data_IF_597464990168
#
_entry.id   IF_597464990168
#
_cell.length_a   1.000
_cell.length_b   1.000
_cell.length_c   1.000
_cell.angle_alpha   90.00
_cell.angle_beta   90.00
_cell.angle_gamma   90.00
#
_symmetry.space_group_name_H-M   'P 1'
#
loop_
_entity.id
_entity.type
_entity.pdbx_description
1 polymer ?
#
# COMPACT_ATOMS: atom_id res chain seq x y z
N UNK A 1 -0.57 29.34 -9.29
CA UNK A 1 -1.25 28.99 -10.14
C UNK A 1 -2.74 29.34 -9.76
N UNK A 2 -3.69 29.53 -11.35
CA UNK A 2 -4.54 29.33 -10.86
C UNK A 2 -5.47 28.14 -11.03
N UNK A 3 -5.64 27.75 -10.04
CA UNK A 3 -6.82 26.08 -9.73
C UNK A 3 -7.59 26.17 -10.86
N UNK A 4 -7.71 24.27 -11.12
CA UNK A 4 -8.64 23.89 -11.98
C UNK A 4 -10.02 25.08 -11.37
N UNK A 5 -10.52 24.33 -12.46
CA UNK A 5 -12.36 24.29 -11.99
C UNK A 5 -13.08 23.63 -11.49
N UNK A 6 -13.07 21.93 -11.32
CA UNK A 6 -13.23 21.26 -10.71
C UNK A 6 -12.51 20.91 -9.29
N UNK A 7 -14.04 20.33 -8.92
CA UNK A 7 -12.82 19.29 -7.72
C UNK A 7 -12.49 18.39 -7.67
N UNK A 8 -12.38 17.45 -9.10
CA UNK A 8 -12.01 16.28 -8.69
C UNK A 8 -10.47 16.55 -9.22
N UNK A 9 -10.24 17.33 -10.44
CA UNK A 9 -8.92 17.67 -10.43
C UNK A 9 -7.95 18.59 -9.27
N UNK A 10 -8.48 19.18 -8.30
CA UNK A 10 -8.17 20.35 -7.52
C UNK A 10 -7.72 19.08 -6.26
N UNK A 11 -8.83 18.41 -5.94
CA UNK A 11 -8.31 16.99 -5.03
C UNK A 11 -7.24 16.59 -5.14
N UNK A 12 -7.35 16.09 -6.80
CA UNK A 12 -6.06 14.58 -7.35
C UNK A 12 -4.53 15.85 -7.17
N UNK A 13 -4.81 16.90 -7.52
CA UNK A 13 -3.23 17.81 -7.87
C UNK A 13 -2.71 18.30 -6.54
N UNK A 14 -3.97 18.38 -5.64
CA UNK A 14 -3.21 18.83 -3.88
C UNK A 14 -2.96 17.68 -2.90
N UNK A 15 -3.39 16.61 -2.96
CA UNK A 15 -3.07 15.25 -2.63
C UNK A 15 -1.92 14.83 -3.47
N UNK A 16 -1.51 15.14 -4.14
CA UNK A 16 -0.07 14.37 -5.59
C UNK A 16 -0.77 13.59 -6.29
N UNK A 17 -1.59 13.29 -6.99
CA UNK A 17 -2.25 12.19 -7.82
C UNK A 17 -1.29 12.23 -8.87
N UNK A 18 -1.64 13.19 -9.40
CA UNK A 18 -1.48 13.33 -10.59
C UNK A 18 -0.09 13.41 -11.54
N UNK A 19 0.16 12.57 -12.04
CA UNK A 19 1.71 12.20 -12.85
C UNK A 19 1.50 12.66 -14.21
N UNK A 20 0.94 12.27 -15.21
CA UNK A 20 0.44 12.64 -16.78
C UNK A 20 -0.94 12.70 -16.64
N UNK A 21 -1.45 14.01 -17.50
CA UNK A 21 -2.60 13.81 -18.38
C UNK A 21 -2.82 13.81 -19.65
N UNK A 22 -3.49 13.42 -20.67
CA UNK A 22 -3.53 13.87 -22.06
C UNK A 22 -3.78 15.16 -22.24
N UNK A 23 -5.12 15.42 -21.47
CA UNK A 23 -5.70 17.32 -21.77
C UNK A 23 -6.60 17.99 -20.82
N UNK A 24 -5.60 18.28 -20.22
CA UNK A 24 -6.16 19.02 -18.85
C UNK A 24 -7.11 20.21 -19.09
N UNK A 25 -7.70 20.87 -20.02
CA UNK A 25 -8.43 21.68 -20.00
C UNK A 25 -9.50 20.88 -20.47
N UNK A 26 -9.59 19.98 -21.37
CA UNK A 26 -10.58 19.50 -21.38
C UNK A 26 -11.37 17.91 -20.86
N UNK A 27 -10.34 17.38 -20.16
CA UNK A 27 -10.56 16.65 -18.43
C UNK A 27 -11.45 17.63 -17.51
N UNK A 28 -10.73 18.95 -16.90
CA UNK A 28 -11.90 19.68 -15.95
C UNK A 28 -12.69 20.46 -16.50
N UNK A 29 -12.70 20.69 -17.83
CA UNK A 29 -14.27 21.22 -18.45
C UNK A 29 -15.46 19.68 -18.05
N UNK A 30 -15.24 18.52 -18.15
CA UNK A 30 -15.82 17.46 -17.73
C UNK A 30 -16.02 17.22 -16.63
N UNK A 31 -14.93 17.22 -15.76
CA UNK A 31 -15.31 16.58 -14.37
C UNK A 31 -15.49 18.10 -13.56
N UNK A 32 -15.78 19.55 -14.04
CA UNK A 32 -16.30 20.17 -13.35
C UNK A 32 -18.38 20.46 -13.78
N UNK A 33 -18.46 19.53 -14.30
CA UNK A 33 -19.81 19.52 -14.89
C UNK A 33 -20.47 17.93 -14.43
N UNK A 34 -19.53 17.51 -13.62
CA UNK A 34 -20.06 15.97 -12.96
C UNK A 34 -20.36 14.84 -13.98
N UNK A 35 -19.50 15.20 -14.99
CA UNK A 35 -19.96 14.02 -16.15
C UNK A 35 -18.57 13.39 -16.83
N UNK A 36 -18.01 13.45 -15.65
CA UNK A 36 -16.76 12.43 -15.59
C UNK A 36 -17.27 10.93 -15.20
N UNK A 37 -17.10 10.65 -16.62
CA UNK A 37 -17.30 8.88 -16.16
C UNK A 37 -16.09 8.17 -16.08
N UNK A 38 -15.21 7.49 -15.40
CA UNK A 38 -13.91 7.35 -15.23
C UNK A 38 -13.83 5.45 -15.21
N UNK A 39 -12.60 4.86 -15.10
CA UNK A 39 -12.64 3.21 -15.18
C UNK A 39 -11.18 3.11 -15.38
N UNK A 40 -10.94 2.35 -13.85
CA UNK A 40 -9.25 1.60 -13.54
C UNK A 40 -9.69 0.23 -13.88
N UNK A 41 -8.70 -0.47 -14.35
CA UNK A 41 -8.76 -1.83 -14.86
C UNK A 41 -7.96 -3.02 -13.26
N UNK A 42 -8.57 -4.03 -13.04
CA UNK A 42 -7.83 -4.47 -12.22
C UNK A 42 -7.66 -6.06 -13.06
N UNK A 43 -6.68 -6.67 -13.20
CA UNK A 43 -6.40 -7.83 -13.68
C UNK A 43 -6.23 -8.73 -12.25
N UNK A 44 -7.28 -10.03 -12.85
CA UNK A 44 -7.30 -10.71 -11.56
C UNK A 44 -6.33 -11.97 -11.25
N UNK A 45 -5.23 -11.96 -11.25
CA UNK A 45 -3.92 -12.22 -11.36
C UNK A 45 -3.54 -12.94 -10.01
N UNK A 46 -4.11 -12.75 -8.97
CA UNK A 46 -4.51 -13.22 -7.55
C UNK A 46 -5.59 -13.06 -6.89
N UNK A 47 -5.87 -13.48 -5.62
CA UNK A 47 -6.80 -13.35 -4.60
C UNK A 47 -7.55 -12.58 -4.09
N UNK A 48 -6.49 -11.59 -4.05
CA UNK A 48 -6.63 -9.93 -3.38
C UNK A 48 -5.78 -9.10 -4.30
N UNK A 49 -6.02 -7.66 -4.41
CA UNK A 49 -5.20 -6.76 -4.67
C UNK A 49 -4.35 -6.15 -3.92
N UNK A 50 -3.45 -5.88 -3.79
CA UNK A 50 -2.15 -4.92 -2.95
C UNK A 50 -2.26 -3.77 -2.86
N UNK A 51 -1.99 -3.24 -1.93
CA UNK A 51 -1.80 -1.93 -1.90
C UNK A 51 -1.38 -0.85 -2.92
N UNK A 52 -0.77 -1.61 -3.83
CA UNK A 52 -0.19 -0.54 -5.43
C UNK A 52 -1.75 -0.18 -5.70
N UNK A 53 -2.69 -1.03 -5.80
CA UNK A 53 -3.86 -1.03 -6.78
C UNK A 53 -4.97 0.05 -5.39
N UNK A 54 -4.46 0.06 -4.23
CA UNK A 54 -4.65 0.97 -2.96
C UNK A 54 -4.81 2.56 -3.66
N UNK A 55 -3.73 2.60 -4.76
CA UNK A 55 -3.69 4.09 -5.26
C UNK A 55 -4.58 4.45 -6.00
N UNK A 56 -5.06 3.71 -6.96
CA UNK A 56 -6.03 3.89 -8.02
C UNK A 56 -7.08 3.81 -7.46
N UNK A 57 -7.76 2.89 -6.23
CA UNK A 57 -9.22 3.05 -6.03
C UNK A 57 -9.27 4.22 -5.49
N UNK A 58 -8.06 4.46 -4.67
CA UNK A 58 -8.51 6.29 -3.84
C UNK A 58 -8.76 7.32 -5.03
N UNK A 59 -8.45 7.32 -6.32
CA UNK A 59 -8.50 7.63 -7.59
C UNK A 59 -10.25 8.29 -7.94
N UNK A 60 -10.45 6.75 -7.74
CA UNK A 60 -11.82 6.38 -8.73
C UNK A 60 -12.65 7.02 -6.94
N UNK A 61 -12.24 6.73 -5.77
CA UNK A 61 -12.65 7.56 -4.17
C UNK A 61 -12.70 8.74 -4.72
N UNK A 62 -12.20 9.98 -4.89
CA UNK A 62 -12.02 11.26 -4.91
C UNK A 62 -12.77 11.67 -6.43
N UNK A 63 -12.78 10.69 -6.97
CA UNK A 63 -14.02 11.04 -8.55
C UNK A 63 -15.13 10.81 -7.82
N UNK A 64 -15.58 9.79 -7.37
CA UNK A 64 -17.09 9.72 -6.29
C UNK A 64 -17.16 10.81 -5.77
N UNK A 65 -16.71 11.30 -4.78
CA UNK A 65 -16.49 12.36 -3.76
C UNK A 65 -17.17 13.39 -4.41
N UNK A 66 -16.12 13.56 -5.56
CA UNK A 66 -16.24 15.13 -6.09
C UNK A 66 -17.24 14.88 -7.38
N UNK A 67 -18.49 14.22 -7.17
CA UNK A 67 -19.58 13.94 -8.15
C UNK A 67 -19.75 13.20 -9.38
N UNK A 68 -18.64 12.89 -9.72
CA UNK A 68 -18.32 11.60 -10.73
C UNK A 68 -18.68 10.38 -10.70
N UNK A 69 -18.65 9.34 -11.87
CA UNK A 69 -18.78 8.29 -12.11
C UNK A 69 -17.70 7.15 -11.89
N UNK A 70 -17.20 6.98 -11.01
CA UNK A 70 -16.58 5.30 -11.22
C UNK A 70 -16.85 4.16 -11.63
N UNK A 71 -15.92 3.90 -12.49
CA UNK A 71 -16.33 2.27 -13.08
C UNK A 71 -14.65 1.47 -12.37
N UNK A 72 -15.34 0.50 -11.92
CA UNK A 72 -14.11 -0.68 -11.39
C UNK A 72 -14.44 -1.53 -12.54
N UNK A 73 -13.39 -1.86 -13.53
CA UNK A 73 -13.32 -2.76 -14.72
C UNK A 73 -12.39 -4.12 -14.26
N UNK A 74 -13.24 -5.31 -14.01
CA UNK A 74 -12.71 -6.44 -13.46
C UNK A 74 -11.70 -7.19 -14.70
N UNK A 75 -10.41 -7.34 -14.63
CA UNK A 75 -9.80 -7.69 -16.25
C UNK A 75 -10.06 -9.42 -16.34
N UNK A 76 -11.41 -9.70 -16.37
CA UNK A 76 -11.56 -11.15 -16.65
C UNK A 76 -10.69 -11.69 -18.04
N UNK A 77 -11.02 -10.86 -19.05
CA UNK A 77 -10.22 -11.69 -20.24
C UNK A 77 -8.93 -11.03 -20.31
N UNK A 78 -8.78 -9.62 -20.29
CA UNK A 78 -6.89 -9.33 -20.02
C UNK A 78 -6.12 -10.37 -19.48
N UNK A 79 -6.75 -10.97 -17.73
CA UNK A 79 -6.60 -11.47 -16.90
C UNK A 79 -5.61 -13.39 -17.81
N UNK A 80 -6.33 -13.54 -18.70
CA UNK A 80 -6.44 -14.39 -19.54
C UNK A 80 -4.95 -14.56 -20.68
N UNK A 81 -4.70 -12.65 -21.14
CA UNK A 81 -3.81 -12.61 -22.24
C UNK A 81 -2.67 -12.34 -21.08
N UNK A 82 -2.59 -11.65 -19.98
CA UNK A 82 -1.54 -10.96 -19.15
C UNK A 82 -0.67 -9.86 -19.51
N UNK A 83 -0.83 -8.89 -18.56
CA UNK A 83 0.12 -7.65 -18.93
C UNK A 83 1.41 -7.57 -18.79
N UNK A 84 2.15 -7.15 -19.79
CA UNK A 84 3.95 -7.17 -19.56
C UNK A 84 4.16 -5.90 -19.16
N UNK A 85 3.32 -4.81 -18.96
CA UNK A 85 3.85 -3.59 -18.80
C UNK A 85 4.71 -3.09 -17.42
N UNK A 86 5.46 -2.81 -17.40
CA UNK A 86 6.67 -2.97 -16.20
C UNK A 86 7.19 -4.09 -15.44
N UNK A 87 7.33 -5.18 -16.11
CA UNK A 87 7.81 -6.69 -15.49
C UNK A 87 8.91 -7.19 -16.66
N UNK A 88 9.76 -7.51 -15.99
CA UNK A 88 10.89 -8.44 -17.00
C UNK A 88 10.56 -9.82 -16.61
N UNK A 89 9.41 -10.58 -16.35
CA UNK A 89 9.12 -11.96 -16.66
C UNK A 89 7.48 -12.09 -17.57
N UNK A 90 7.24 -13.00 -17.96
CA UNK A 90 6.30 -13.75 -18.36
C UNK A 90 5.85 -13.93 -17.02
N UNK A 91 4.15 -13.63 -17.61
CA UNK A 91 2.81 -13.86 -16.37
C UNK A 91 2.39 -15.36 -16.76
N UNK A 92 2.52 -15.99 -15.70
CA UNK A 92 1.53 -17.11 -15.72
C UNK A 92 -0.17 -17.51 -15.84
N UNK A 93 -0.01 -18.09 -16.74
CA UNK A 93 -1.34 -18.36 -17.25
C UNK A 93 -2.10 -19.10 -16.36
N UNK A 94 -3.21 -18.29 -15.88
CA UNK A 94 -4.40 -18.84 -14.71
C UNK A 94 -5.20 -19.56 -15.58
N UNK A 95 -5.83 -20.43 -14.81
CA UNK A 95 -7.08 -21.29 -15.68
C UNK A 95 -8.25 -20.59 -15.60
N UNK A 96 -9.63 -20.69 -16.37
CA UNK A 96 -10.64 -19.90 -16.01
C UNK A 96 -11.16 -19.68 -14.89
N UNK A 97 -11.39 -21.03 -14.02
CA UNK A 97 -11.77 -21.53 -12.56
C UNK A 97 -11.18 -20.29 -11.60
N UNK A 98 -9.61 -19.95 -11.33
CA UNK A 98 -8.69 -19.44 -10.95
C UNK A 98 -9.22 -18.25 -11.23
N UNK A 99 -8.96 -17.68 -12.68
CA UNK A 99 -9.25 -16.27 -12.67
C UNK A 99 -10.96 -15.71 -11.69
N UNK A 100 -11.96 -16.43 -12.55
CA UNK A 100 -13.45 -16.37 -11.63
C UNK A 100 -13.35 -16.46 -9.86
N UNK A 101 -12.58 -17.36 -9.46
CA UNK A 101 -12.38 -17.24 -7.78
C UNK A 101 -11.60 -15.82 -7.49
N UNK A 102 -10.61 -15.68 -8.36
CA UNK A 102 -10.09 -14.20 -8.06
C UNK A 102 -11.05 -13.31 -7.79
N UNK A 103 -11.41 -12.89 -9.38
CA UNK A 103 -12.74 -11.75 -9.18
C UNK A 103 -13.56 -12.46 -7.98
N UNK A 104 -14.27 -12.98 -7.62
CA UNK A 104 -15.18 -13.22 -6.80
C UNK A 104 -14.68 -12.58 -5.37
N UNK A 105 -13.21 -12.75 -5.04
CA UNK A 105 -12.79 -12.99 -4.38
C UNK A 105 -12.16 -10.89 -3.58
N UNK A 106 -11.75 -10.31 -4.80
CA UNK A 106 -11.88 -9.20 -5.03
C UNK A 106 -12.79 -8.09 -5.28
N UNK A 107 -14.10 -9.09 -5.80
CA UNK A 107 -14.80 -7.43 -5.60
C UNK A 107 -15.50 -7.69 -4.32
N UNK A 108 -15.32 -8.00 -2.99
CA UNK A 108 -15.72 -7.22 -1.99
C UNK A 108 -14.74 -6.11 -1.32
N UNK A 109 -13.56 -6.11 -1.97
CA UNK A 109 -12.27 -5.27 -1.33
C UNK A 109 -12.96 -3.56 -1.98
N UNK A 110 -13.73 -3.69 -2.97
CA UNK A 110 -13.77 -2.37 -3.47
C UNK A 110 -14.74 -1.70 -2.98
N UNK A 111 -16.09 -2.81 -2.39
CA UNK A 111 -16.94 -2.23 -1.99
C UNK A 111 -16.87 -1.23 -0.68
N UNK A 112 -15.78 -1.65 0.39
CA UNK A 112 -15.52 -0.74 1.13
C UNK A 112 -15.02 0.47 1.06
N UNK A 113 -14.49 1.05 -0.21
CA UNK A 113 -14.09 2.54 -0.11
C UNK A 113 -15.33 2.84 -1.65
N UNK A 114 -15.78 2.21 -1.86
CA UNK A 114 -16.68 3.04 -3.23
C UNK A 114 -18.47 2.50 -3.18
N UNK A 115 -19.26 3.77 -3.14
CA UNK A 115 -20.49 3.11 -3.60
C UNK A 115 -21.18 2.51 -4.43
N UNK A 116 -21.54 1.36 -4.48
CA UNK A 116 -22.15 0.96 -6.05
C UNK A 116 -23.78 1.19 -5.74
N UNK A 117 -24.52 1.47 -6.81
CA UNK A 117 -25.48 1.53 -6.94
C UNK A 117 -26.08 1.75 -8.33
N UNK A 118 -27.52 2.60 -8.43
CA UNK A 118 -28.33 3.10 -9.57
C UNK A 118 -28.12 4.47 -9.47
N UNK A 119 -27.17 5.31 -8.66
CA UNK A 119 -27.44 6.43 -9.02
C UNK A 119 -26.20 7.40 -9.44
N UNK A 120 -26.51 8.63 -9.77
CA UNK A 120 -25.90 9.31 -11.08
C UNK A 120 -24.29 9.49 -10.94
N UNK A 121 -23.77 8.78 -9.51
CA UNK A 121 -22.25 9.00 -9.09
C UNK A 121 -21.98 7.59 -8.68
N UNK A 122 -22.74 6.62 -8.33
CA UNK A 122 -22.44 5.61 -7.85
C UNK A 122 -21.98 4.58 -8.22
N UNK A 123 -20.66 4.19 -7.76
CA UNK A 123 -19.51 3.56 -8.99
C UNK A 123 -20.65 1.77 -9.45
N UNK A 124 -19.93 1.58 -10.61
CA UNK A 124 -20.62 0.41 -11.18
C UNK A 124 -19.25 -0.93 -11.47
N UNK A 125 -19.57 -2.14 -11.24
CA UNK A 125 -18.53 -2.82 -12.09
C UNK A 125 -18.38 -3.75 -12.90
N UNK A 126 -18.01 -3.78 -13.67
CA UNK A 126 -18.41 -4.73 -15.51
C UNK A 126 -16.67 -5.43 -15.31
N UNK A 127 -17.46 -6.39 -16.54
CA UNK A 127 -16.06 -6.94 -16.66
C UNK A 127 -15.76 -7.64 -17.91
N UNK A 128 -14.35 -7.23 -18.21
CA UNK A 128 -13.97 -7.31 -20.17
C UNK A 128 -14.07 -8.48 -20.72
N UNK A 129 -14.63 -9.86 -19.67
CA UNK A 129 -14.52 -10.83 -19.91
C UNK A 129 -15.87 -10.83 -20.96
N UNK A 130 -17.15 -10.12 -20.76
CA UNK A 130 -18.21 -10.16 -21.55
C UNK A 130 -18.34 -9.60 -22.81
N UNK A 131 -16.83 -9.36 -23.23
CA UNK A 131 -16.86 -8.44 -24.56
C UNK A 131 -15.90 -9.22 -25.06
N UNK A 132 -14.38 -9.48 -24.77
CA UNK A 132 -13.33 -9.92 -25.15
C UNK A 132 -13.43 -11.19 -25.60
N UNK A 133 -13.76 -12.15 -24.23
CA UNK A 133 -14.32 -14.05 -24.78
C UNK A 133 -15.34 -14.01 -26.04
N UNK A 134 -15.99 -12.96 -26.59
CA UNK A 134 -17.16 -13.39 -27.47
C UNK A 134 -16.15 -12.43 -28.87
N UNK A 135 -15.19 -11.85 -28.74
CA UNK A 135 -14.57 -11.29 -30.31
C UNK A 135 -14.33 -12.34 -30.89
N UNK A 136 -15.16 -12.84 -31.94
CA UNK A 136 -14.36 -13.59 -33.03
C UNK A 136 -12.85 -13.28 -33.75
N UNK A 137 -11.92 -14.02 -33.97
CA UNK A 137 -10.46 -13.71 -34.48
C UNK A 137 -10.52 -12.64 -35.78
N UNK A 138 -11.35 -12.95 -36.56
CA UNK A 138 -11.24 -12.27 -37.78
C UNK A 138 -11.79 -10.92 -37.43
N UNK A 139 -12.90 -10.80 -36.94
CA UNK A 139 -13.35 -9.81 -36.78
C UNK A 139 -12.63 -8.39 -36.03
N UNK A 140 -11.86 -9.11 -34.47
CA UNK A 140 -10.64 -8.79 -33.89
C UNK A 140 -9.64 -7.62 -34.87
N UNK A 141 -9.46 -9.11 -35.81
CA UNK A 141 -8.42 -7.95 -36.65
C UNK A 141 -8.91 -6.77 -37.33
N UNK A 142 -9.91 -7.37 -37.80
CA UNK A 142 -10.23 -6.61 -39.35
C UNK A 142 -11.03 -5.39 -38.49
N UNK A 143 -11.78 -5.07 -37.08
CA UNK A 143 -11.86 -4.01 -36.88
C UNK A 143 -11.90 -3.37 -36.13
N UNK A 144 -10.62 -3.89 -35.13
CA UNK A 144 -9.83 -3.47 -34.38
C UNK A 144 -8.34 -3.57 -34.88
N UNK A 145 -7.90 -4.65 -35.23
CA UNK A 145 -6.36 -5.13 -35.26
C UNK A 145 -5.69 -3.82 -36.83
N UNK A 146 -6.48 -3.49 -37.21
CA UNK A 146 -6.37 -2.74 -38.33
C UNK A 146 -6.01 -1.55 -38.10
N UNK A 147 -6.13 -0.62 -36.92
CA UNK A 147 -6.25 0.59 -36.20
C UNK A 147 -4.61 0.60 -35.55
N UNK A 148 -3.98 -0.51 -35.34
CA UNK A 148 -2.80 -1.10 -34.58
C UNK A 148 -1.59 -1.14 -35.70
N UNK A 149 -0.60 0.07 -35.55
CA UNK A 149 0.79 -0.12 -36.66
C UNK A 149 2.33 -1.38 -35.10
N UNK A 150 2.30 -2.19 -36.00
CA UNK A 150 3.25 -2.71 -35.51
C UNK A 150 4.71 -2.40 -35.03
N UNK A 151 5.14 -1.21 -35.69
CA UNK A 151 6.20 -0.47 -35.65
C UNK A 151 5.88 0.10 -34.55
N UNK A 152 4.79 1.00 -34.58
CA UNK A 152 4.37 1.98 -33.46
C UNK A 152 4.22 1.12 -31.64
N UNK A 153 3.79 -0.07 -31.94
CA UNK A 153 3.62 -0.96 -30.72
C UNK A 153 5.06 -1.25 -30.09
N UNK A 154 5.75 -1.50 -30.78
CA UNK A 154 7.44 -1.59 -30.78
C UNK A 154 8.03 -0.94 -30.39
N UNK A 155 7.80 -0.05 -30.49
CA UNK A 155 8.54 1.53 -29.67
C UNK A 155 8.15 2.29 -28.40
N UNK A 156 7.03 1.48 -28.09
CA UNK A 156 6.58 1.90 -26.29
C UNK A 156 7.38 0.95 -25.71
N UNK A 157 7.71 2.27 -24.16
CA UNK A 157 8.65 1.66 -23.81
C UNK A 157 8.47 0.11 -22.78
N UNK A 158 7.09 -0.12 -22.69
CA UNK A 158 7.06 -1.49 -22.02
C UNK A 158 7.08 -2.68 -22.85
N UNK A 159 7.33 -2.33 -24.31
CA UNK A 159 7.18 -3.51 -25.51
C UNK A 159 9.41 -3.38 -25.38
N UNK A 160 9.69 -1.94 -26.00
CA UNK A 160 10.97 -1.43 -25.86
C UNK A 160 11.88 -1.93 -24.77
N UNK A 161 11.87 -2.23 -24.08
CA UNK A 161 12.84 -2.20 -22.71
C UNK A 161 12.94 -4.01 -23.43
N UNK A 162 11.71 -4.34 -23.38
CA UNK A 162 11.92 -6.24 -22.71
C UNK A 162 12.32 -6.66 -24.07
N UNK A 163 12.17 -5.58 -25.50
CA UNK A 163 13.34 -6.49 -26.49
C UNK A 163 14.74 -6.51 -26.52
N UNK A 164 14.71 -4.78 -25.84
CA UNK A 164 16.41 -4.50 -25.67
C UNK A 164 16.91 -5.41 -24.50
N UNK A 165 16.75 -5.74 -23.98
CA UNK A 165 16.91 -6.91 -22.71
C UNK A 165 16.97 -8.08 -23.09
N UNK A 166 16.66 -8.76 -24.67
CA UNK A 166 16.57 -9.83 -24.91
C UNK A 166 15.54 -11.15 -24.87
N UNK A 167 14.57 -10.23 -23.76
CA UNK A 167 13.67 -11.05 -23.13
C UNK A 167 12.54 -11.48 -24.43
N UNK A 168 12.41 -12.97 -24.45
CA UNK A 168 10.78 -13.34 -25.54
C UNK A 168 9.63 -12.16 -24.78
N UNK A 169 9.20 -11.54 -25.74
CA UNK A 169 7.86 -11.41 -25.50
C UNK A 169 6.76 -12.23 -26.61
N UNK A 170 5.95 -12.71 -25.91
CA UNK A 170 4.97 -13.43 -26.42
C UNK A 170 4.19 -13.53 -27.69
N UNK A 171 3.54 -13.39 -28.30
CA UNK A 171 2.28 -12.98 -29.34
C UNK A 171 0.86 -12.57 -28.47
N UNK A 172 0.86 -13.18 -27.43
CA UNK A 172 -0.63 -13.57 -26.40
C UNK A 172 -0.17 -11.70 -25.50
N UNK A 173 1.06 -12.26 -25.02
CA UNK A 173 1.53 -10.55 -24.30
C UNK A 173 0.97 -9.34 -25.17
N UNK A 174 1.92 -9.24 -26.38
CA UNK A 174 1.91 -8.39 -27.32
C UNK A 174 0.29 -7.76 -27.74
N UNK A 175 -0.72 -8.90 -27.26
CA UNK A 175 -2.23 -8.30 -27.97
C UNK A 175 -2.91 -7.71 -26.24
N UNK A 176 -2.01 -7.76 -25.49
CA UNK A 176 -2.71 -7.25 -24.23
C UNK A 176 -2.97 -5.72 -24.34
N UNK A 177 -2.12 -4.65 -25.07
CA UNK A 177 -2.31 -3.48 -25.37
C UNK A 177 -3.30 -3.11 -26.47
N UNK A 178 -3.99 -4.32 -27.09
CA UNK A 178 -4.79 -4.33 -27.80
C UNK A 178 -6.32 -4.76 -27.24
N UNK A 179 -6.30 -5.86 -26.16
CA UNK A 179 -7.32 -5.87 -25.44
C UNK A 179 -7.72 -4.81 -24.73
N UNK A 180 -6.69 -4.13 -23.96
CA UNK A 180 -7.05 -3.32 -23.09
C UNK A 180 -7.47 -1.32 -23.96
N UNK A 181 -6.77 -0.99 -24.99
CA UNK A 181 -7.35 0.20 -25.92
C UNK A 181 -8.81 -0.32 -26.34
N UNK A 182 -9.04 -1.74 -26.51
CA UNK A 182 -10.17 -1.73 -27.15
C UNK A 182 -11.55 -1.46 -25.73
N UNK A 183 -10.95 -1.98 -24.44
CA UNK A 183 -12.00 -1.46 -23.37
C UNK A 183 -12.29 -0.35 -22.88
N UNK A 184 -11.67 0.53 -23.62
CA UNK A 184 -11.65 2.07 -23.42
C UNK A 184 -13.25 2.04 -24.25
N UNK A 185 -12.58 1.53 -25.56
CA UNK A 185 -13.52 1.76 -26.99
C UNK A 185 -15.14 1.44 -26.14
N UNK A 186 -15.02 0.17 -25.80
CA UNK A 186 -16.51 -0.26 -25.33
C UNK A 186 -16.98 0.32 -23.94
N UNK A 187 -16.48 0.53 -23.04
CA UNK A 187 -16.66 1.33 -22.36
C UNK A 187 -17.27 2.59 -22.09
N UNK A 188 -16.58 3.23 -23.17
CA UNK A 188 -17.13 4.67 -23.65
C UNK A 188 -18.71 4.75 -24.75
N UNK A 189 -18.91 3.33 -25.23
CA UNK A 189 -20.17 3.03 -26.11
C UNK A 189 -21.24 2.64 -25.15
N UNK A 190 -20.64 1.82 -24.22
CA UNK A 190 -21.59 1.01 -22.81
C UNK A 190 -21.96 2.32 -21.86
N UNK A 191 -21.08 2.78 -21.25
CA UNK A 191 -21.52 4.08 -20.56
C UNK A 191 -20.99 5.23 -20.18
N UNK A 192 -20.97 5.75 -21.37
CA UNK A 192 -20.13 7.00 -21.76
C UNK A 192 -18.85 7.38 -20.98
N UNK A 193 -18.21 5.65 -20.89
CA UNK A 193 -16.96 6.44 -20.05
C UNK A 193 -16.23 6.95 -20.92
N UNK A 194 -15.49 8.14 -20.57
CA UNK A 194 -14.53 9.25 -21.35
C UNK A 194 -13.11 9.17 -20.51
N UNK A 195 -12.64 9.03 -19.20
CA UNK A 195 -11.77 8.97 -18.63
C UNK A 195 -10.89 6.98 -18.30
N UNK A 196 -9.82 6.94 -18.46
CA UNK A 196 -9.19 5.69 -18.08
C UNK A 196 -7.66 6.71 -16.77
N UNK A 197 -8.23 6.15 -16.01
CA UNK A 197 -6.91 6.47 -14.77
C UNK A 197 -6.39 4.58 -14.63
N UNK A 198 -4.87 5.40 -14.37
CA UNK A 198 -3.79 3.88 -13.43
C UNK A 198 -2.81 4.76 -13.20
N UNK A 199 -1.78 3.84 -13.11
CA UNK A 199 -0.65 4.01 -12.40
C UNK A 199 0.53 4.41 -13.67
N UNK A 200 1.41 5.16 -13.84
CA UNK A 200 2.37 5.66 -15.07
C UNK A 200 3.20 4.72 -15.22
N UNK A 201 3.41 3.56 -15.19
CA UNK A 201 3.44 2.20 -16.01
C UNK A 201 2.00 1.73 -16.89
N UNK A 202 1.25 2.59 -17.08
CA UNK A 202 0.04 2.14 -17.87
C UNK A 202 0.22 2.86 -19.20
N UNK A 203 0.89 4.25 -19.03
CA UNK A 203 0.51 5.73 -19.84
C UNK A 203 0.63 4.71 -21.12
N UNK A 204 0.95 4.17 -21.69
CA UNK A 204 1.10 3.55 -23.35
C UNK A 204 -0.60 3.10 -23.74
N UNK A 205 -0.43 1.78 -22.81
CA UNK A 205 -1.91 1.36 -23.12
C UNK A 205 -3.05 2.30 -22.93
N UNK A 206 -3.11 3.34 -21.76
CA UNK A 206 -3.94 4.13 -21.98
C UNK A 206 -4.22 5.36 -22.85
N UNK A 207 -3.46 5.60 -23.57
CA UNK A 207 -3.34 6.35 -24.63
C UNK A 207 -3.30 5.52 -26.09
N UNK A 208 -2.95 4.55 -25.92
CA UNK A 208 -3.69 3.21 -27.18
C UNK A 208 -5.09 3.12 -27.02
N UNK A 209 -5.76 3.28 -25.80
CA UNK A 209 -7.15 3.42 -25.93
C UNK A 209 -8.10 4.38 -26.30
N UNK A 210 -7.21 5.78 -26.22
CA UNK A 210 -7.92 7.24 -26.47
C UNK A 210 -7.30 6.99 -28.29
N UNK A 211 -6.55 7.12 -28.58
CA UNK A 211 -6.14 7.08 -29.93
C UNK A 211 -7.16 6.11 -30.82
N UNK A 212 -7.21 4.66 -30.26
CA UNK A 212 -8.51 3.72 -30.94
C UNK A 212 -9.71 4.23 -30.87
N UNK A 213 -10.40 4.69 -29.71
CA UNK A 213 -11.22 5.34 -29.83
C UNK A 213 -11.87 6.47 -30.56
N UNK A 214 -11.03 7.37 -30.68
CA UNK A 214 -10.83 8.28 -31.79
C UNK A 214 -10.79 7.77 -33.45
N UNK A 215 -10.37 6.82 -33.60
CA UNK A 215 -10.33 5.98 -35.10
C UNK A 215 -11.59 5.32 -35.15
N UNK A 216 -12.11 4.97 -33.83
CA UNK A 216 -13.41 4.38 -34.16
C UNK A 216 -14.81 5.03 -33.90
N UNK A 217 -14.64 6.57 -33.65
CA UNK A 217 -15.76 6.98 -33.68
C UNK A 217 -16.17 7.28 -32.30
N UNK A 218 -15.69 7.52 -31.37
CA UNK A 218 -16.10 7.63 -30.14
C UNK A 218 -16.22 9.33 -30.11
N UNK A 219 -16.58 9.86 -28.73
CA UNK A 219 -16.33 10.74 -27.78
C UNK A 219 -14.80 10.86 -27.39
N UNK A 220 -14.61 12.13 -27.39
CA UNK A 220 -12.87 12.29 -26.55
C UNK A 220 -12.71 11.60 -25.52
N UNK A 221 -11.67 11.02 -25.49
CA UNK A 221 -11.42 10.63 -24.72
C UNK A 221 -10.00 10.73 -23.78
N UNK A 222 -10.11 10.58 -22.43
CA UNK A 222 -9.01 11.21 -21.60
C UNK A 222 -8.13 10.00 -20.93
N UNK A 223 -6.78 10.41 -20.66
CA UNK A 223 -6.05 9.75 -19.62
C UNK A 223 -5.42 10.48 -18.81
N UNK A 224 -5.21 9.89 -17.55
CA UNK A 224 -4.74 10.63 -16.13
C UNK A 224 -3.79 9.36 -15.55
N UNK A 225 -2.67 9.72 -15.04
CA UNK A 225 -2.26 8.58 -14.19
C UNK A 225 -1.36 9.18 -13.24
N UNK A 226 -1.03 8.13 -12.31
CA UNK A 226 -0.76 8.71 -10.82
C UNK A 226 0.88 8.18 -10.74
N UNK A 227 1.90 8.78 -10.28
CA UNK A 227 3.06 8.44 -10.26
C UNK A 227 3.20 7.02 -9.56
N UNK A 228 4.02 6.16 -9.82
CA UNK A 228 4.70 4.68 -8.88
C UNK A 228 5.18 5.17 -8.01
N UNK A 229 4.71 5.00 -6.39
CA UNK A 229 5.37 5.43 -5.52
C UNK A 229 6.71 4.67 -4.92
N UNK A 230 7.80 5.27 -4.67
CA UNK A 230 8.89 4.76 -3.92
C UNK A 230 8.42 5.76 -2.40
N UNK A 231 9.45 4.93 -1.92
CA UNK A 231 9.38 5.41 -0.18
C UNK A 231 10.66 6.17 -0.88
N UNK A 232 11.22 6.88 0.58
CA UNK A 232 12.38 7.63 0.80
C UNK A 232 13.71 7.10 0.61
N UNK A 233 13.46 5.73 1.03
CA UNK A 233 14.54 5.06 0.92
C UNK A 233 14.73 4.48 -0.78
N UNK A 234 14.10 4.71 -1.10
CA UNK A 234 13.88 4.45 -2.78
C UNK A 234 13.32 3.11 -2.96
N UNK A 235 12.87 1.92 -2.26
CA UNK A 235 12.01 1.10 -2.25
C UNK A 235 10.52 1.20 -3.05
N UNK A 236 10.16 0.29 -3.65
CA UNK A 236 9.00 0.67 -4.53
C UNK A 236 7.90 -0.16 -3.10
N UNK A 237 6.99 0.55 -3.12
CA UNK A 237 5.72 0.83 -2.26
C UNK A 237 5.42 -0.36 -2.71
N UNK A 238 4.95 -1.21 -1.28
CA UNK A 238 3.55 -2.33 -1.45
C UNK A 238 4.70 -3.48 -1.73
N UNK A 239 6.12 -3.91 -1.46
CA UNK A 239 6.85 -5.00 -1.23
C UNK A 239 8.09 -4.61 -0.05
N UNK A 240 7.55 -5.86 0.78
CA UNK A 240 8.27 -5.82 2.05
C UNK A 240 9.25 -6.91 1.88
N UNK A 241 10.22 -7.41 2.77
CA UNK A 241 10.65 -8.21 2.86
C UNK A 241 10.17 -10.03 2.91
N UNK A 242 8.65 -9.69 3.13
CA UNK A 242 8.01 -11.24 3.34
C UNK A 242 6.93 -10.59 1.87
N UNK A 243 7.09 -10.09 1.22
CA UNK A 243 5.94 -10.34 0.00
C UNK A 243 5.07 -8.72 -0.34
N UNK A 244 3.92 -8.81 -1.22
CA UNK A 244 2.97 -7.89 -0.94
C UNK A 244 2.21 -7.65 0.17
N UNK A 245 1.66 -6.59 0.46
CA UNK A 245 0.97 -6.08 1.45
C UNK A 245 -0.74 -6.02 0.54
N UNK A 246 -1.32 -7.00 1.10
CA UNK A 246 -2.68 -7.64 0.21
C UNK A 246 -3.53 -6.66 1.29
N UNK A 247 -5.06 -6.40 -0.02
CA UNK A 247 -6.16 -5.58 0.52
C UNK A 247 -6.97 -6.97 1.53
N UNK A 248 -6.94 -7.96 0.83
CA UNK A 248 -8.21 -8.98 1.57
C UNK A 248 -7.51 -8.95 2.82
N UNK A 249 -8.49 -9.51 4.16
CA UNK A 249 -7.82 -9.73 5.44
C UNK A 249 -7.47 -11.49 5.67
N UNK A 250 -7.93 -12.00 5.12
CA UNK A 250 -7.25 -13.35 4.93
C UNK A 250 -5.86 -13.68 4.09
N UNK A 251 -5.31 -12.73 3.40
CA UNK A 251 -4.28 -12.71 3.10
C UNK A 251 -2.96 -11.52 3.47
N UNK A 252 -3.78 -10.75 4.80
CA UNK A 252 -2.90 -9.42 5.07
C UNK A 252 -3.59 -9.17 6.24
N UNK A 253 -3.41 -9.60 7.60
CA UNK A 253 -4.20 -9.54 8.63
C UNK A 253 -4.83 -7.72 8.62
N UNK A 254 -5.81 -7.21 9.42
CA UNK A 254 -5.95 -6.11 9.74
C UNK A 254 -4.98 -5.55 11.29
N UNK A 255 -4.38 -6.30 11.31
CA UNK A 255 -2.84 -5.99 12.33
C UNK A 255 -1.68 -5.66 11.48
N UNK A 256 -1.76 -6.68 10.84
CA UNK A 256 -0.30 -6.30 10.11
C UNK A 256 -0.34 -5.23 8.41
N UNK A 257 -1.82 -4.95 8.36
CA UNK A 257 -2.02 -3.85 7.61
C UNK A 257 -1.55 -2.62 8.26
N UNK A 258 -2.49 -2.32 9.52
CA UNK A 258 -1.81 -1.45 10.34
C UNK A 258 -0.84 -1.11 10.85
N UNK A 259 0.10 -2.28 10.90
CA UNK A 259 1.23 -1.97 11.54
C UNK A 259 2.53 -1.64 10.12
N UNK A 260 1.75 -2.36 8.91
CA UNK A 260 2.70 -1.58 7.65
C UNK A 260 3.23 -0.17 7.88
N UNK A 261 1.32 0.61 8.01
CA UNK A 261 1.17 1.61 8.09
C UNK A 261 2.08 2.73 8.96
N UNK A 262 2.20 1.84 10.48
CA UNK A 262 2.86 2.71 11.52
C UNK A 262 4.15 2.37 11.33
N UNK A 263 4.68 1.82 10.40
CA UNK A 263 6.23 1.47 10.03
C UNK A 263 6.56 2.36 8.73
N UNK A 264 5.74 3.38 8.17
CA UNK A 264 6.21 4.39 7.55
C UNK A 264 7.28 5.14 8.00
N UNK A 265 8.17 5.39 7.06
CA UNK A 265 9.34 6.46 7.08
C UNK A 265 8.95 8.06 7.29
N UNK A 266 9.60 8.32 8.69
CA UNK A 266 9.23 9.95 8.91
C UNK A 266 8.70 10.67 7.40
N UNK A 267 9.53 10.57 6.78
CA UNK A 267 9.74 11.39 5.52
C UNK A 267 8.48 11.47 4.22
N UNK A 268 7.98 9.74 4.40
CA UNK A 268 6.75 9.39 3.61
C UNK A 268 5.59 9.63 4.26
N UNK A 269 5.22 10.02 5.25
CA UNK A 269 3.94 10.00 6.45
C UNK A 269 2.98 11.25 5.54
N UNK A 270 3.47 11.93 5.38
CA UNK A 270 2.41 13.15 5.18
C UNK A 270 2.11 12.61 3.48
N UNK A 271 3.40 11.96 2.41
CA UNK A 271 2.63 12.19 1.33
C UNK A 271 1.90 10.76 1.25
N UNK A 272 1.79 9.96 1.95
CA UNK A 272 1.19 8.50 2.88
C UNK A 272 -0.10 9.30 3.31
N UNK A 273 -0.38 10.48 3.88
CA UNK A 273 -1.81 10.82 4.60
C UNK A 273 -2.00 11.41 3.72
N UNK A 274 -2.15 11.65 2.26
CA UNK A 274 -2.29 12.74 1.21
C UNK A 274 -2.81 11.36 0.26
N UNK A 275 -2.36 10.67 0.11
CA UNK A 275 -2.65 9.24 -0.90
C UNK A 275 -3.71 8.23 -0.11
N UNK A 276 -4.07 8.09 1.06
CA UNK A 276 -4.43 6.95 0.96
C UNK A 276 -5.26 7.04 2.49
N UNK A 277 -5.70 8.34 2.71
CA UNK A 277 -6.72 8.94 3.53
C UNK A 277 -7.10 9.61 2.88
N UNK A 278 -8.92 9.78 4.18
CA UNK A 278 -9.59 10.92 3.61
C UNK A 278 -9.48 11.78 4.91
N UNK A 279 -8.49 12.19 5.35
CA UNK A 279 -8.57 12.90 6.04
C UNK A 279 -8.33 14.38 5.24
N UNK A 280 -9.09 15.67 6.31
CA UNK A 280 -8.91 17.18 5.47
C UNK A 280 -7.24 17.38 5.56
N UNK A 281 -7.23 18.37 4.01
CA UNK A 281 -5.34 18.52 3.69
C UNK A 281 -5.01 19.22 5.18
N UNK A 282 -5.82 20.19 6.10
CA UNK A 282 -5.67 20.86 6.90
C UNK A 282 -5.20 20.32 7.85
N UNK A 283 -5.85 18.73 8.37
CA UNK A 283 -5.55 18.07 9.78
C UNK A 283 -4.38 17.28 9.14
N UNK A 284 -4.21 17.17 7.97
CA UNK A 284 -2.56 16.43 7.48
C UNK A 284 -1.24 17.71 7.71
N UNK A 285 -1.40 18.91 7.27
CA UNK A 285 -1.15 19.51 7.61
C UNK A 285 -0.20 19.85 9.02
N UNK A 286 -1.24 19.79 9.95
CA UNK A 286 -1.01 20.09 11.86
C UNK A 286 -0.33 18.36 11.68
N UNK A 287 -0.38 17.26 11.08
CA UNK A 287 0.12 15.97 11.70
C UNK A 287 1.57 16.39 10.72
N UNK A 288 1.54 17.16 9.37
CA UNK A 288 3.16 16.82 8.91
C UNK A 288 4.05 17.75 9.62
N UNK A 289 3.67 19.02 10.49
CA UNK A 289 4.10 19.84 11.55
C UNK A 289 5.08 19.28 12.75
N UNK A 290 4.63 17.88 13.18
CA UNK A 290 5.01 17.29 14.18
C UNK A 290 6.49 16.87 13.88
N UNK A 291 7.28 16.80 15.09
CA UNK A 291 8.62 16.25 14.91
C UNK A 291 9.13 15.30 15.88
N UNK A 292 10.51 15.20 15.68
CA UNK A 292 11.19 14.11 16.76
C UNK A 292 10.20 13.09 16.89
N UNK A 293 10.01 12.72 18.58
CA UNK A 293 9.07 11.98 19.16
C UNK A 293 7.33 12.06 18.54
N UNK A 294 7.11 13.19 18.06
CA UNK A 294 5.35 13.46 17.74
C UNK A 294 5.30 13.16 16.49
N UNK A 295 6.06 12.72 15.55
CA UNK A 295 6.05 12.17 14.53
C UNK A 295 5.23 10.91 14.39
N UNK A 296 5.60 9.73 15.69
CA UNK A 296 4.44 8.79 16.22
C UNK A 296 2.76 9.00 15.68
N UNK A 297 2.63 10.48 16.10
CA UNK A 297 1.35 10.48 16.35
C UNK A 297 0.47 10.75 15.09
N UNK A 298 1.43 10.94 13.93
CA UNK A 298 1.11 11.45 12.30
C UNK A 298 1.23 9.98 11.72
N UNK A 299 1.90 8.87 12.17
CA UNK A 299 1.93 7.40 12.23
C UNK A 299 0.60 6.72 12.14
N UNK A 300 0.08 6.98 13.69
CA UNK A 300 -0.64 6.50 14.22
C UNK A 300 -1.77 6.74 13.37
N UNK A 301 -2.26 7.85 13.04
CA UNK A 301 -3.52 8.59 12.23
C UNK A 301 -3.55 7.97 11.20
N UNK A 302 -1.81 7.91 10.51
CA UNK A 302 -1.97 7.41 8.93
C UNK A 302 -2.32 5.61 8.83
N UNK A 303 -1.91 4.84 10.01
CA UNK A 303 -2.62 3.43 9.91
C UNK A 303 -4.36 3.50 10.73
N UNK A 304 -3.96 4.38 11.71
CA UNK A 304 -5.74 4.38 11.83
C UNK A 304 -6.71 4.59 10.70
N UNK A 305 -6.53 5.62 10.19
CA UNK A 305 -7.08 5.97 8.69
C UNK A 305 -6.99 5.41 7.69
N UNK A 306 -6.05 4.86 7.30
CA UNK A 306 -5.80 3.86 6.10
C UNK A 306 -6.81 2.21 6.31
N UNK A 307 -6.34 1.64 7.80
CA UNK A 307 -7.27 0.40 7.89
C UNK A 307 -8.59 0.73 8.29
N UNK A 308 -9.01 1.88 8.62
CA UNK A 308 -10.25 1.88 9.28
C UNK A 308 -11.25 2.39 7.77
N UNK A 309 -10.58 2.89 6.55
CA UNK A 309 -11.15 2.87 5.23
C UNK A 309 -10.90 1.51 4.62
N UNK A 310 -10.19 0.70 4.95
CA UNK A 310 -10.12 -0.35 4.20
C UNK A 310 -11.19 -1.79 4.90
N UNK A 311 -10.86 -1.92 6.43
CA UNK A 311 -11.19 -2.83 7.52
C UNK A 311 -11.85 -2.26 7.82
N UNK A 312 -12.61 -1.09 8.41
CA UNK A 312 -13.01 -0.87 9.24
C UNK A 312 -13.17 -0.48 10.72
N UNK A 313 -13.29 0.57 11.13
CA UNK A 313 -13.02 1.24 12.80
C UNK A 313 -12.97 0.08 13.27
N UNK A 314 -13.39 -0.89 13.77
CA UNK A 314 -13.41 -2.00 14.79
C UNK A 314 -12.16 -2.92 14.44
N UNK A 315 -11.80 -2.94 13.55
CA UNK A 315 -10.51 -3.62 13.01
C UNK A 315 -9.63 -2.75 13.34
N UNK A 316 -9.55 -1.20 13.00
CA UNK A 316 -8.19 -0.35 13.07
C UNK A 316 -7.87 -0.29 14.78
N UNK A 317 -9.10 0.18 15.21
CA UNK A 317 -9.44 -0.12 17.00
C UNK A 317 -8.56 -1.23 17.54
N UNK A 318 -8.93 -2.15 17.23
CA UNK A 318 -8.22 -3.64 17.44
C UNK A 318 -6.84 -3.84 17.24
N UNK A 319 -6.57 -3.28 15.86
CA UNK A 319 -5.04 -3.48 15.59
C UNK A 319 -4.18 -2.32 16.24
N UNK A 320 -4.74 -1.46 16.63
CA UNK A 320 -4.37 0.02 17.75
C UNK A 320 -3.88 -0.65 18.59
N UNK A 321 -4.74 -0.97 19.25
CA UNK A 321 -4.67 -1.81 21.10
C UNK A 321 -4.11 -2.98 20.94
N UNK A 322 -3.83 -3.86 20.54
CA UNK A 322 -3.18 -4.71 20.05
C UNK A 322 -1.66 -3.92 19.88
N UNK A 323 -1.19 -3.30 19.13
CA UNK A 323 0.00 -2.98 18.86
C UNK A 323 0.61 -1.88 20.00
N UNK A 324 -0.17 -1.24 20.76
CA UNK A 324 -0.46 -0.66 22.02
C UNK A 324 -0.09 -1.88 23.13
N UNK A 325 -0.88 -2.72 23.38
CA UNK A 325 0.12 -3.85 24.03
C UNK A 325 0.86 -4.32 24.18
N UNK A 326 1.10 -4.89 22.69
CA UNK A 326 2.27 -5.82 22.19
C UNK A 326 3.57 -4.68 22.47
N UNK A 327 3.38 -3.48 22.68
CA UNK A 327 4.58 -2.33 22.44
C UNK A 327 4.71 -2.24 24.36
N UNK A 328 3.83 -1.87 24.86
CA UNK A 328 4.04 -1.73 26.39
C UNK A 328 3.69 -2.91 27.38
N UNK A 329 3.41 -4.20 26.75
CA UNK A 329 3.98 -6.03 26.96
C UNK A 329 5.03 -6.47 26.26
N UNK A 330 5.28 -6.22 25.02
CA UNK A 330 6.45 -6.70 24.14
C UNK A 330 7.97 -5.55 24.62
N UNK A 331 7.52 -4.96 25.14
CA UNK A 331 9.01 -4.17 25.68
C UNK A 331 9.69 -4.76 26.91
N UNK A 332 8.72 -6.14 27.48
CA UNK A 332 9.04 -6.80 28.80
C UNK A 332 9.54 -7.69 28.72
N UNK A 333 9.07 -8.90 27.95
CA UNK A 333 8.64 -10.01 27.68
C UNK A 333 9.79 -10.81 26.34
N UNK A 334 9.16 -10.69 25.18
CA UNK A 334 9.53 -11.48 24.46
C UNK A 334 10.60 -11.53 23.11
N UNK A 335 11.44 -10.50 23.36
CA UNK A 335 12.73 -10.37 22.18
C UNK A 335 13.80 -10.06 22.74
N UNK A 336 13.46 -10.05 24.33
CA UNK A 336 14.74 -9.62 24.83
C UNK A 336 15.63 -10.55 25.36
N UNK A 337 16.61 -10.34 24.67
CA UNK A 337 17.89 -11.94 25.56
C UNK A 337 17.78 -12.10 27.08
N UNK A 338 17.69 -13.10 27.09
CA UNK A 338 17.52 -13.76 28.50
C UNK A 338 18.64 -14.69 29.40
N UNK A 339 18.88 -14.11 30.56
CA UNK A 339 19.31 -15.04 31.24
C UNK A 339 19.03 -15.70 32.69
N UNK A 340 19.25 -16.93 32.16
CA UNK A 340 19.81 -17.77 33.73
C UNK A 340 20.18 -17.50 34.61
N UNK A 341 19.34 -17.55 35.88
CA UNK A 341 20.37 -17.27 37.28
C UNK A 341 19.49 -18.09 38.59
N UNK A 342 20.56 -19.09 38.92
CA UNK A 342 19.87 -19.91 40.02
C UNK A 342 19.29 -19.58 40.72
N UNK A 343 18.08 -19.81 41.06
CA UNK A 343 17.40 -19.29 42.39
C UNK A 343 17.86 -19.00 43.67
N UNK A 344 18.80 -19.94 44.08
CA UNK A 344 19.66 -19.63 45.04
C UNK A 344 20.40 -18.71 45.36
N UNK A 345 21.13 -18.06 44.30
CA UNK A 345 22.01 -16.88 43.85
C UNK A 345 21.06 -15.61 44.50
N UNK A 346 19.60 -15.20 43.80
CA UNK A 346 18.52 -14.22 43.95
C UNK A 346 18.80 -14.20 45.16
N UNK A 347 17.93 -15.87 46.03
CA UNK A 347 17.88 -15.63 47.36
C UNK A 347 19.09 -15.17 48.39
N UNK A 348 20.14 -15.80 47.64
CA UNK A 348 21.43 -15.06 48.45
C UNK A 348 21.46 -13.73 48.41
N UNK A 349 20.65 -13.28 47.35
CA UNK A 349 20.97 -11.55 47.13
C UNK A 349 22.12 -11.00 45.92
N UNK A 350 21.76 -11.11 44.98
CA UNK A 350 22.58 -11.14 43.71
C UNK A 350 22.92 -9.93 43.62
N UNK A 351 24.22 -9.36 43.71
CA UNK A 351 24.79 -8.06 43.90
C UNK A 351 24.29 -7.62 42.11
N UNK A 352 23.93 -6.32 41.86
CA UNK A 352 23.95 -5.56 40.93
C UNK A 352 24.69 -5.73 39.60
N UNK A 353 26.00 -5.24 40.36
CA UNK A 353 27.38 -4.95 39.74
C UNK A 353 27.19 -6.77 38.57
N UNK A 354 27.19 -7.73 39.43
CA UNK A 354 27.44 -9.38 38.77
C UNK A 354 26.43 -9.34 37.82
N UNK A 355 25.13 -8.47 38.31
CA UNK A 355 23.79 -9.02 37.23
C UNK A 355 24.17 -8.23 36.18
N UNK A 356 24.81 -7.31 36.05
CA UNK A 356 24.88 -6.37 34.04
C UNK A 356 26.54 -7.46 33.99
N UNK A 357 27.21 -7.36 34.29
CA UNK A 357 28.08 -8.59 33.91
C UNK A 357 27.44 -10.32 33.26
N UNK A 358 27.08 -10.72 34.42
CA UNK A 358 25.99 -11.91 34.16
C UNK A 358 25.00 -11.88 32.78
N UNK A 359 24.45 -10.63 32.74
CA UNK A 359 23.78 -10.06 31.13
C UNK A 359 24.48 -9.99 30.33
N UNK A 360 25.80 -9.84 30.52
CA UNK A 360 26.75 -9.73 29.48
C UNK A 360 26.59 -7.87 28.83
N UNK A 361 25.74 -6.91 29.78
CA UNK A 361 25.50 -5.31 29.16
C UNK A 361 26.28 -4.65 29.29
N UNK A 362 27.65 -5.36 30.05
CA UNK A 362 29.24 -4.81 30.41
C UNK A 362 29.83 -5.78 30.93
N UNK A 363 31.53 -5.62 30.23
CA UNK A 363 32.35 -6.29 30.66
C UNK A 363 32.72 -6.59 31.95
N UNK A 364 33.10 -6.06 32.83
CA UNK A 364 32.97 -6.18 34.11
C UNK A 364 32.72 -5.10 35.25
N UNK A 365 32.71 -5.44 36.39
CA UNK A 365 31.84 -5.00 37.68
C UNK A 365 32.61 -3.19 37.85
N UNK A 366 34.22 -3.00 37.12
CA UNK A 366 34.64 -1.84 36.78
C UNK A 366 34.01 -0.83 35.99
N UNK A 367 33.37 -1.61 34.79
CA UNK A 367 32.72 -0.79 33.92
C UNK A 367 31.27 -0.21 34.74
N UNK A 368 30.46 -1.64 35.15
CA UNK A 368 29.12 -1.22 35.83
C UNK A 368 29.18 -0.12 36.85
N UNK A 369 30.20 0.15 37.41
CA UNK A 369 30.63 0.92 38.57
C UNK A 369 30.02 2.34 37.86
N UNK A 370 31.25 2.59 37.07
CA UNK A 370 31.51 4.03 36.21
C UNK A 370 30.07 4.21 35.10
N UNK A 371 29.34 2.87 34.50
CA UNK A 371 27.94 3.32 34.51
C UNK A 371 27.02 3.58 35.32
N UNK A 372 26.95 3.38 36.22
CA UNK A 372 26.08 3.93 37.72
C UNK A 372 26.59 5.19 37.99
N UNK A 373 27.58 5.70 38.18
CA UNK A 373 27.89 6.90 38.33
C UNK A 373 27.84 7.96 36.83
N UNK A 374 27.83 7.41 35.85
CA UNK A 374 27.00 8.27 34.93
C UNK A 374 25.67 7.80 34.65
N UNK A 375 24.80 7.05 35.48
CA UNK A 375 23.30 7.20 35.31
C UNK A 375 22.65 6.49 33.81
N UNK A 376 23.97 5.45 33.73
CA UNK A 376 23.28 4.79 32.28
C UNK A 376 22.76 3.69 32.45
N UNK A 377 22.80 2.58 33.68
CA UNK A 377 22.20 1.54 34.17
C UNK A 377 20.42 1.56 34.62
N UNK A 378 19.99 0.70 34.54
CA UNK A 378 18.38 0.62 35.19
C UNK A 378 17.87 -0.93 35.47
N UNK A 379 17.33 -1.03 36.42
CA UNK A 379 16.42 -2.18 37.27
C UNK A 379 15.06 -2.36 36.82
N UNK A 380 14.55 -2.65 36.49
CA UNK A 380 12.78 -2.56 35.98
C UNK A 380 12.98 -1.08 36.40
N UNK A 381 13.54 -0.57 35.06
CA UNK A 381 12.88 0.66 34.77
C UNK A 381 13.50 1.64 35.63
N UNK A 382 14.27 1.68 36.63
CA UNK A 382 14.39 2.47 37.63
C UNK A 382 16.22 2.46 37.41
N UNK A 383 16.07 3.87 38.03
CA UNK A 383 17.55 3.97 38.04
C UNK A 383 18.30 3.56 38.93
N UNK A 384 19.83 2.74 38.76
CA UNK A 384 20.29 1.85 39.88
C UNK A 384 21.34 3.13 40.31
N UNK A 385 21.43 3.85 41.49
CA UNK A 385 22.27 4.85 42.26
C UNK A 385 23.02 4.39 43.06
N UNK A 386 22.75 3.19 43.86
CA UNK A 386 23.51 2.40 44.99
C UNK A 386 24.48 0.95 44.41
N UNK A 387 25.79 0.98 44.29
CA UNK A 387 26.69 -0.14 43.74
C UNK A 387 26.58 -1.21 44.42
N UNK A 388 25.93 -1.01 46.12
CA UNK A 388 25.84 -2.25 46.92
C UNK A 388 24.37 -3.03 46.53
N UNK A 389 23.45 -2.50 45.84
CA UNK A 389 22.51 -3.06 45.32
C UNK A 389 21.98 -4.23 45.17
N UNK A 390 21.39 -5.24 45.95
CA UNK A 390 21.50 -6.43 45.55
C UNK A 390 19.94 -7.08 44.91
N UNK A 391 19.88 -7.85 44.21
CA UNK A 391 18.40 -7.88 43.32
C UNK A 391 17.84 -9.50 43.75
N UNK A 392 17.05 -9.60 44.58
CA UNK A 392 16.32 -10.65 45.08
C UNK A 392 15.35 -11.01 44.44
N UNK A 393 14.45 -12.29 44.77
CA UNK A 393 13.21 -12.36 44.37
C UNK A 393 12.01 -11.94 44.51
N UNK A 394 12.27 -10.12 45.82
CA UNK A 394 11.44 -9.43 45.49
C UNK A 394 11.20 -8.15 44.01
N UNK A 395 12.21 -8.41 43.53
CA UNK A 395 12.66 -7.36 42.19
C UNK A 395 11.93 -8.17 41.17
N UNK A 396 11.19 -8.85 41.10
CA UNK A 396 10.93 -10.09 40.33
C UNK A 396 9.70 -8.90 40.05
N UNK A 397 9.08 -9.14 38.67
CA UNK A 397 8.34 -8.32 37.65
C UNK A 397 6.82 -9.38 37.94
N UNK A 398 5.84 -8.88 37.87
CA UNK A 398 4.73 -9.89 37.44
C UNK A 398 4.71 -10.89 36.50
N UNK A 399 5.63 -10.97 35.50
CA UNK A 399 6.42 -12.04 34.72
C UNK A 399 7.58 -12.69 35.01
N UNK A 400 7.68 -12.77 36.34
CA UNK A 400 8.94 -13.63 37.23
C UNK A 400 9.95 -13.20 36.21
N UNK A 401 10.25 -12.39 36.23
CA UNK A 401 11.63 -11.78 35.64
C UNK A 401 12.09 -10.86 36.26
N UNK A 402 13.37 -9.95 36.18
CA UNK A 402 14.34 -9.03 36.84
C UNK A 402 14.77 -8.21 35.09
N UNK A 403 14.38 -7.03 34.43
CA UNK A 403 14.83 -5.98 33.55
C UNK A 403 16.19 -5.43 33.50
N UNK A 404 17.39 -5.79 33.03
CA UNK A 404 18.64 -4.91 33.12
C UNK A 404 18.49 -4.60 31.66
N UNK A 405 18.80 -2.77 32.28
CA UNK A 405 18.93 -1.87 31.02
C UNK A 405 20.10 -0.84 30.79
N UNK A 406 20.97 -0.87 29.68
CA UNK A 406 22.13 -0.19 29.61
C UNK A 406 21.66 0.82 28.63
N UNK A 407 21.30 2.21 28.97
CA UNK A 407 21.45 3.09 27.97
C UNK A 407 19.80 3.19 27.56
N UNK A 408 19.38 3.60 26.35
CA UNK A 408 17.78 3.45 26.10
C UNK A 408 17.60 2.39 25.00
N UNK A 409 18.85 1.43 24.87
CA UNK A 409 18.81 0.63 23.61
C UNK A 409 18.88 -1.10 24.08
N UNK A 410 20.07 -1.03 25.23
CA UNK A 410 20.30 -2.41 25.37
C UNK A 410 19.45 -3.11 26.75
N UNK A 411 18.65 -4.00 26.56
CA UNK A 411 18.08 -4.44 27.51
C UNK A 411 18.07 -6.17 27.13
N UNK A 412 18.27 -6.85 28.81
CA UNK A 412 18.53 -7.76 28.91
C UNK A 412 17.51 -8.62 30.01
N UNK A 413 16.92 -9.60 29.98
CA UNK A 413 16.24 -10.23 31.47
C UNK A 413 16.93 -10.87 31.97
N UNK A 414 16.51 -11.56 33.26
CA UNK A 414 17.46 -12.05 34.59
C UNK A 414 16.05 -12.80 34.57
N UNK A 415 16.02 -14.44 34.51
CA UNK A 415 15.27 -14.98 35.31
C UNK A 415 15.55 -16.24 36.15
N UNK A 416 15.15 -16.23 36.76
CA UNK A 416 15.18 -17.46 37.84
C UNK A 416 15.55 -18.83 37.08
N UNK A 417 15.97 -19.87 37.11
CA UNK A 417 16.30 -20.93 37.00
C UNK A 417 15.75 -21.90 37.85
#
# INVERSE_FOLDING_TARGET
>A
MTGFKSDFLNVLQSRGFIHQCSDFEGLDALAAKGQATAYVGYDCTARSLHIGNFLTMMMLYWLQQTGNKPITLMGGGTTMVGDPSGKDETRAMRTVDEIEANKASIRGVFAKVLRYGNGATDAIMLDNAEWLTKLNWIEMLRDIGRHFSVNRMLTMDSVRLRLEREQEMSFIEFNYMVCQAYDFVELSRRTGCRLQMGGSDQWGNIVNGVELGRRMGTEQLFALTTPLLTTASGAKMGKTAQGAIWLNADQCSPYDFWQYWRNTEDADVVKFLKLFTTLPLSEIEKLGALQGAEINEAKKALADAATTLLHGEEAARTAAETARRTFEEGAIAENLPTVEVAKSELDAGLGVLNAFVKASLVASNGEARRQIKGGGLRVNDVAVTDEKMALTSKDLTSEGVIKLSLGKKRHVLVKPA
#
